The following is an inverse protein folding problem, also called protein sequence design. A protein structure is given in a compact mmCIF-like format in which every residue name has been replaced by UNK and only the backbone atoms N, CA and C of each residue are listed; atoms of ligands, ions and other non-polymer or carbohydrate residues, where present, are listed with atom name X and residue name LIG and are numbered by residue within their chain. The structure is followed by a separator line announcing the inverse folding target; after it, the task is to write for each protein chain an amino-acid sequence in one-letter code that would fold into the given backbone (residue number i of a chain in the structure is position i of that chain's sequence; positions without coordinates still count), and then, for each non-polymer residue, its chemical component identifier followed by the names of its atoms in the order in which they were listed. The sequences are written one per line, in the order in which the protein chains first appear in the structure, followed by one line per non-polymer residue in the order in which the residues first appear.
data_IF_246759788743
#
_entry.id   IF_246759788743
#
_cell.length_a   1.000
_cell.length_b   1.000
_cell.length_c   1.000
_cell.angle_alpha   90.00
_cell.angle_beta   90.00
_cell.angle_gamma   90.00
#
_symmetry.space_group_name_H-M   'P 1'
#
loop_
_entity.id
_entity.type
_entity.pdbx_description
1 polymer ?
#
# COMPACT_ATOMS: atom_id res chain seq x y z
N UNK A 1 13.16 -11.06 2.24
CA UNK A 1 11.89 -10.48 1.18
C UNK A 1 10.81 -10.04 2.39
N UNK A 2 10.29 -8.52 2.58
CA UNK A 2 8.81 -8.50 2.65
C UNK A 2 7.70 -8.80 1.76
N UNK A 3 6.69 -9.53 1.95
CA UNK A 3 5.42 -9.80 0.95
C UNK A 3 3.81 -8.85 1.98
N UNK A 4 3.72 -8.22 0.79
CA UNK A 4 2.42 -7.27 1.47
C UNK A 4 1.23 -7.34 0.78
N UNK A 5 0.11 -7.93 1.53
CA UNK A 5 -0.73 -8.33 0.89
C UNK A 5 -1.98 -6.66 1.74
N UNK A 6 -3.66 -6.57 1.39
CA UNK A 6 -4.28 -5.49 1.69
C UNK A 6 -5.38 -5.12 0.69
N UNK A 7 -5.77 -4.44 0.86
CA UNK A 7 -7.06 -3.46 -0.34
C UNK A 7 -6.70 -1.80 -0.13
N UNK A 8 -6.43 -1.54 0.69
CA UNK A 8 -5.68 0.29 0.63
C UNK A 8 -4.52 0.40 1.54
N UNK A 9 -3.27 0.98 1.56
CA UNK A 9 -2.39 1.35 2.73
C UNK A 9 -1.01 0.35 1.77
N UNK A 10 -0.82 -0.47 1.21
CA UNK A 10 0.13 -1.25 0.85
C UNK A 10 1.13 -0.92 0.44
N UNK A 11 0.82 0.31 -0.60
CA UNK A 11 2.45 1.17 -0.89
C UNK A 11 2.47 2.22 -0.21
N UNK A 12 1.73 3.05 0.66
CA UNK A 12 2.31 3.80 1.97
C UNK A 12 3.01 2.81 2.92
N UNK A 13 2.55 1.67 2.80
CA UNK A 13 3.40 1.52 4.24
C UNK A 13 4.90 1.10 3.80
N UNK A 14 4.57 0.46 2.37
CA UNK A 14 6.03 0.32 1.95
C UNK A 14 7.23 1.32 1.55
N UNK A 15 6.37 2.39 1.15
CA UNK A 15 6.76 3.73 0.87
C UNK A 15 7.55 4.02 2.36
N UNK A 16 7.07 3.60 3.15
CA UNK A 16 7.74 4.10 5.00
C UNK A 16 8.75 3.46 5.33
N UNK A 17 8.42 2.08 4.69
CA UNK A 17 9.55 0.35 5.30
C UNK A 17 10.45 1.03 4.25
N UNK A 18 10.92 1.64 2.83
CA UNK A 18 11.69 1.51 1.99
C UNK A 18 12.47 2.75 2.33
N UNK A 19 11.96 4.10 2.44
CA UNK A 19 13.01 5.08 2.83
C UNK A 19 13.55 5.01 4.13
N UNK A 20 12.89 4.25 5.38
CA UNK A 20 13.35 3.80 6.60
C UNK A 20 14.69 2.97 5.97
N UNK A 21 14.57 1.61 5.66
CA UNK A 21 15.75 0.54 5.09
C UNK A 21 17.01 1.87 4.69
N UNK A 22 16.13 2.43 3.68
CA UNK A 22 17.70 3.12 3.00
C UNK A 22 18.37 4.44 3.92
N UNK A 23 17.43 5.24 4.91
CA UNK A 23 18.08 5.72 6.03
C UNK A 23 18.97 4.84 6.88
N UNK A 24 18.67 3.61 6.78
CA UNK A 24 19.41 2.86 7.35
C UNK A 24 20.97 1.95 7.02
N UNK A 25 20.51 2.58 5.68
CA UNK A 25 21.98 2.13 4.31
C UNK A 25 21.69 0.87 3.69
N UNK A 26 20.49 0.17 3.85
CA UNK A 26 20.31 -0.87 2.91
C UNK A 26 20.18 -1.09 1.84
N UNK A 27 20.37 -1.74 0.69
CA UNK A 27 19.85 -1.82 -0.29
C UNK A 27 18.18 -2.31 -0.65
N UNK A 28 17.12 -1.65 -1.23
CA UNK A 28 16.22 -2.05 -1.38
C UNK A 28 15.40 -1.87 -2.82
N UNK A 29 15.19 -3.42 -3.16
CA UNK A 29 14.37 -3.87 -4.30
C UNK A 29 12.66 -3.62 -3.76
N UNK A 30 11.80 -2.99 -4.77
CA UNK A 30 10.11 -2.73 -4.19
C UNK A 30 9.58 -3.00 -5.61
N UNK A 31 8.86 -4.12 -5.37
CA UNK A 31 7.71 -4.19 -6.74
C UNK A 31 6.42 -4.19 -6.14
N UNK A 32 5.83 -2.91 -7.26
CA UNK A 32 4.41 -2.17 -6.97
C UNK A 32 3.59 -2.37 -8.00
N UNK A 33 2.53 -2.71 -7.82
CA UNK A 33 1.14 -2.69 -8.78
C UNK A 33 -0.06 -1.92 -8.42
N UNK A 34 -1.14 -1.29 -9.18
CA UNK A 34 -0.79 -1.23 -10.37
C UNK A 34 0.38 0.66 -10.46
N UNK A 35 0.68 1.14 -11.57
CA UNK A 35 1.71 2.42 -11.97
C UNK A 35 1.53 3.41 -12.23
N UNK A 36 1.50 4.57 -11.77
CA UNK A 36 0.70 6.01 -11.73
C UNK A 36 1.67 6.63 -12.85
N UNK A 37 2.71 7.02 -12.81
CA UNK A 37 3.57 7.65 -14.03
C UNK A 37 4.18 6.97 -15.48
N UNK A 38 4.50 5.84 -14.95
CA UNK A 38 5.37 5.24 -15.80
C UNK A 38 5.16 3.48 -15.33
N UNK A 39 5.14 2.74 -16.86
CA UNK A 39 5.52 0.83 -16.65
C UNK A 39 6.30 0.52 -15.85
N UNK A 40 7.60 1.30 -16.21
CA UNK A 40 8.70 0.62 -14.92
C UNK A 40 8.42 1.09 -13.82
N UNK A 41 7.95 2.31 -13.35
CA UNK A 41 7.85 2.57 -11.43
C UNK A 41 7.67 1.11 -11.02
N UNK A 42 7.03 0.17 -11.38
CA UNK A 42 7.25 -1.17 -10.69
C UNK A 42 7.98 -1.88 -10.14
N UNK A 43 9.24 -1.63 -11.08
CA UNK A 43 10.35 -2.14 -10.77
C UNK A 43 11.37 -1.07 -10.23
N UNK A 44 11.36 -0.75 -8.80
CA UNK A 44 12.38 0.16 -8.17
C UNK A 44 13.96 -0.72 -7.49
N UNK A 45 14.65 0.10 -7.68
CA UNK A 45 15.87 0.01 -6.73
C UNK A 45 16.26 0.39 -6.18
N UNK A 46 16.31 1.05 -4.52
CA UNK A 46 16.45 2.52 -3.77
C UNK A 46 15.41 3.00 -4.35
N UNK A 47 15.72 4.23 -5.37
CA UNK A 47 14.78 5.38 -5.40
C UNK A 47 15.23 5.36 -7.08
N UNK A 48 15.81 4.19 -8.11
CA UNK A 48 15.78 4.33 -9.34
C UNK A 48 14.61 3.38 -9.76
N UNK A 49 13.96 3.55 -10.73
CA UNK A 49 12.94 2.72 -11.98
C UNK A 49 13.99 1.92 -12.64
N UNK A 50 13.85 0.80 -13.05
CA UNK A 50 14.35 0.22 -13.78
C UNK A 50 14.35 0.81 -15.41
N UNK A 51 15.42 0.64 -15.82
CA UNK A 51 15.71 1.56 -16.92
C UNK A 51 14.91 0.19 -18.11
N UNK A 52 14.18 0.91 -19.76
CA UNK A 52 14.34 0.22 -20.82
C UNK A 52 14.88 -0.72 -20.77
N UNK A 53 16.76 -0.43 -20.99
CA UNK A 53 17.52 -1.58 -21.93
C UNK A 53 17.32 -2.62 -20.43
N UNK A 54 17.71 -1.91 -19.31
CA UNK A 54 17.32 -3.30 -18.40
C UNK A 54 16.02 -4.13 -18.43
N UNK A 55 14.98 -3.84 -18.54
CA UNK A 55 13.91 -4.38 -18.86
C UNK A 55 13.93 -4.96 -20.25
N UNK A 56 14.57 -4.65 -21.11
CA UNK A 56 14.34 -5.50 -22.79
C UNK A 56 15.17 -6.64 -22.06
N UNK A 57 16.68 -6.47 -21.94
CA UNK A 57 17.46 -7.60 -21.19
C UNK A 57 16.67 -8.77 -20.44
N UNK A 58 16.20 -8.40 -19.72
CA UNK A 58 15.76 -9.63 -18.09
C UNK A 58 14.67 -10.04 -19.39
N UNK A 59 13.87 -9.32 -20.06
CA UNK A 59 12.42 -9.67 -20.76
C UNK A 59 12.93 -10.72 -21.77
N UNK A 60 13.60 -10.84 -22.69
CA UNK A 60 14.72 -11.26 -23.06
C UNK A 60 15.02 -12.99 -23.18
N UNK A 61 15.20 -12.51 -21.42
CA UNK A 61 16.04 -14.15 -20.99
C UNK A 61 14.50 -14.65 -20.30
N UNK A 62 13.40 -14.21 -19.83
CA UNK A 62 12.12 -14.45 -19.60
C UNK A 62 12.02 -15.29 -20.46
N UNK A 63 11.57 -14.82 -22.12
CA UNK A 63 10.70 -15.12 -23.12
C UNK A 63 11.65 -16.01 -23.68
N UNK A 64 13.01 -16.25 -23.58
CA UNK A 64 13.37 -18.23 -23.94
C UNK A 64 13.16 -19.06 -23.25
N UNK A 65 12.98 -18.57 -22.07
CA UNK A 65 12.20 -19.78 -21.03
C UNK A 65 10.77 -20.03 -20.81
N UNK A 66 10.09 -18.99 -21.36
CA UNK A 66 8.79 -19.24 -21.76
C UNK A 66 8.28 -19.86 -23.20
N UNK A 67 9.72 -19.89 -24.13
CA UNK A 67 9.64 -20.57 -25.08
C UNK A 67 9.86 -21.96 -24.91
N UNK A 68 10.50 -22.22 -23.95
CA UNK A 68 11.52 -23.76 -23.29
C UNK A 68 9.48 -24.22 -22.86
N UNK A 69 9.25 -23.53 -22.21
CA UNK A 69 7.86 -24.32 -21.37
C UNK A 69 6.85 -24.30 -22.49
N UNK A 70 6.46 -23.75 -23.51
CA UNK A 70 5.40 -23.88 -24.24
C UNK A 70 5.78 -25.21 -25.45
N UNK A 71 6.97 -25.33 -25.51
CA UNK A 71 7.82 -26.47 -26.36
C UNK A 71 7.65 -27.64 -25.21
N UNK A 72 7.63 -27.68 -24.44
CA UNK A 72 7.46 -28.82 -23.04
C UNK A 72 5.87 -29.01 -22.73
N UNK A 73 4.81 -28.31 -23.56
CA UNK A 73 3.44 -28.22 -23.44
C UNK A 73 2.68 -27.43 -22.53
N UNK A 74 3.68 -26.89 -21.77
CA UNK A 74 2.81 -25.65 -20.97
C UNK A 74 2.16 -24.63 -20.89
N UNK A 75 1.22 -23.82 -20.88
CA UNK A 75 0.36 -22.88 -20.75
C UNK A 75 1.73 -21.76 -20.95
N UNK A 76 1.41 -20.75 -21.58
CA UNK A 76 2.14 -19.50 -21.79
C UNK A 76 1.60 -18.71 -20.50
N UNK A 77 2.59 -17.70 -19.40
CA UNK A 77 2.19 -17.85 -18.57
C UNK A 77 1.43 -15.83 -18.63
N UNK A 78 0.92 -15.55 -18.09
CA UNK A 78 0.10 -14.13 -18.02
C UNK A 78 1.19 -12.89 -17.79
N UNK A 79 0.83 -11.65 -18.32
CA UNK A 79 1.99 -10.56 -18.19
C UNK A 79 1.86 -10.26 -16.61
N UNK A 80 1.45 -10.65 -15.49
CA UNK A 80 1.43 -10.12 -14.22
C UNK A 80 2.51 -11.37 -14.02
N UNK A 81 2.43 -12.34 -14.35
CA UNK A 81 3.56 -13.65 -14.01
C UNK A 81 5.00 -13.39 -14.88
N UNK A 82 4.99 -13.15 -16.27
CA UNK A 82 6.44 -11.97 -16.56
C UNK A 82 7.07 -11.65 -16.06
N UNK A 83 5.95 -9.88 -15.77
CA UNK A 83 6.32 -9.28 -15.16
C UNK A 83 7.45 -9.54 -13.77
N UNK A 84 6.52 -9.95 -12.77
CA UNK A 84 7.01 -11.24 -11.68
C UNK A 84 8.38 -11.77 -11.46
N UNK A 85 8.59 -12.29 -12.73
CA UNK A 85 9.75 -13.12 -13.04
C UNK A 85 10.86 -12.41 -13.28
N UNK A 86 10.29 -11.22 -13.76
CA UNK A 86 11.71 -10.12 -14.20
C UNK A 86 12.00 -9.18 -12.76
N UNK A 87 10.97 -9.11 -12.34
CA UNK A 87 11.08 -8.46 -10.90
C UNK A 87 12.15 -8.91 -10.36
N UNK A 88 11.78 -10.64 -9.57
CA UNK A 88 12.87 -11.54 -8.80
C UNK A 88 14.24 -11.94 -9.61
N UNK A 89 14.18 -11.93 -11.05
CA UNK A 89 15.77 -11.86 -11.52
C UNK A 89 16.25 -9.89 -11.22
N UNK A 90 15.66 -8.81 -11.68
CA UNK A 90 16.14 -7.72 -11.41
C UNK A 90 16.65 -7.29 -9.44
N UNK A 91 15.90 -7.95 -8.99
CA UNK A 91 16.27 -7.98 -7.72
C UNK A 91 17.91 -8.77 -7.31
N UNK A 92 17.51 -10.09 -7.55
CA UNK A 92 18.62 -11.27 -7.38
C UNK A 92 19.95 -10.76 -7.92
N UNK A 93 20.07 -9.90 -9.26
CA UNK A 93 20.89 -9.51 -9.91
C UNK A 93 21.64 -8.17 -9.41
N UNK A 94 20.79 -7.61 -8.64
CA UNK A 94 21.67 -6.12 -7.85
C UNK A 94 21.23 -6.60 -6.65
N UNK A 95 21.74 -7.66 -5.96
CA UNK A 95 22.34 -8.12 -4.77
C UNK A 95 21.35 -7.06 -3.38
N UNK A 96 20.19 -6.81 -4.23
CA UNK A 96 19.29 -6.15 -2.60
C UNK A 96 19.29 -6.64 -1.43
N UNK A 97 19.74 -5.76 -0.64
CA UNK A 97 19.40 -6.86 0.77
C UNK A 97 18.08 -6.95 1.17
N UNK A 98 16.84 -6.01 0.84
CA UNK A 98 15.40 -6.47 1.35
C UNK A 98 14.76 -6.14 -0.11
N UNK A 99 13.43 -6.77 -0.35
CA UNK A 99 12.48 -7.11 -1.40
C UNK A 99 10.95 -6.81 -0.45
N UNK A 100 10.95 -5.97 -1.14
CA UNK A 100 9.34 -5.37 -0.68
C UNK A 100 8.60 -5.71 -2.25
N UNK A 101 7.55 -6.44 -1.87
CA UNK A 101 6.85 -7.35 -3.36
C UNK A 101 5.61 -7.15 -2.29
N UNK A 102 4.74 -6.02 -2.92
CA UNK A 102 2.92 -5.67 -3.01
C UNK A 102 2.42 -7.02 -3.86
N UNK A 103 1.35 -7.94 -3.48
CA UNK A 103 0.92 -8.34 -4.10
C UNK A 103 -0.07 -7.24 -5.32
N UNK A 104 -0.31 -8.14 -6.78
CA UNK A 104 -0.85 -7.56 -7.59
C UNK A 104 -2.54 -7.82 -6.98
N UNK A 105 -3.45 -8.85 -6.51
CA UNK A 105 -4.86 -8.93 -6.50
C UNK A 105 -4.61 -10.13 -5.42
N UNK A 106 -5.43 -10.17 -4.59
CA UNK A 106 -5.65 -11.57 -3.48
C UNK A 106 -4.11 -11.91 -3.05
N UNK A 107 -3.68 -13.19 -2.59
CA UNK A 107 -2.72 -13.61 -1.90
C UNK A 107 -2.26 -14.92 -2.40
N UNK A 108 -3.37 -16.02 -1.90
CA UNK A 108 -3.21 -17.05 -2.12
C UNK A 108 -2.54 -17.66 -3.71
N UNK A 109 -3.35 -17.00 -5.11
CA UNK A 109 -2.91 -17.41 -6.14
C UNK A 109 -2.26 -16.02 -6.67
N UNK A 110 -1.99 -15.19 -6.40
CA UNK A 110 -0.90 -14.24 -6.73
C UNK A 110 0.62 -14.72 -7.16
N UNK A 111 0.56 -14.36 -8.18
CA UNK A 111 1.91 -14.57 -9.04
C UNK A 111 2.90 -14.11 -7.80
N UNK A 112 2.92 -13.04 -7.33
CA UNK A 112 4.06 -13.35 -6.15
C UNK A 112 4.41 -14.08 -5.34
N UNK A 113 3.31 -14.72 -4.87
CA UNK A 113 2.95 -15.91 -3.78
C UNK A 113 3.85 -17.14 -3.84
N UNK A 114 4.92 -17.36 -5.20
CA UNK A 114 5.69 -18.19 -5.22
C UNK A 114 6.90 -18.51 -3.75
N UNK A 115 6.76 -17.28 -3.02
CA UNK A 115 7.51 -17.18 -2.18
C UNK A 115 7.74 -18.41 -0.73
N UNK A 116 8.98 -19.39 -0.71
CA UNK A 116 8.68 -20.27 0.07
C UNK A 116 8.32 -19.92 1.84
N UNK A 117 9.13 -18.48 2.02
CA UNK A 117 9.00 -18.17 3.43
C UNK A 117 9.80 -16.52 3.21
N UNK A 118 8.58 -15.67 3.23
CA UNK A 118 9.02 -14.32 3.19
C UNK A 118 9.70 -14.47 4.90
N UNK A 119 10.15 -12.98 5.14
CA UNK A 119 10.76 -12.83 6.53
C UNK A 119 9.74 -11.98 7.40
N UNK A 120 8.63 -11.42 6.47
CA UNK A 120 7.73 -10.76 7.37
C UNK A 120 6.46 -10.78 6.17
N UNK A 121 5.32 -11.13 6.76
CA UNK A 121 4.11 -11.00 5.91
C UNK A 121 3.12 -9.68 6.80
N UNK A 122 2.65 -8.89 5.88
CA UNK A 122 2.41 -7.59 5.82
C UNK A 122 0.80 -7.55 5.30
N UNK A 123 0.29 -6.95 6.18
CA UNK A 123 -0.97 -6.82 5.77
C UNK A 123 -1.76 -5.09 6.02
N UNK A 124 -1.99 -4.38 5.24
CA UNK A 124 -2.65 -3.33 5.00
C UNK A 124 -3.99 -3.44 5.21
N UNK A 125 -4.86 -2.67 5.33
CA UNK A 125 -6.88 -2.45 6.04
C UNK A 125 -7.15 -3.10 4.59
N UNK A 126 -7.87 -4.35 5.27
CA UNK A 126 -8.82 -5.11 4.45
C UNK A 126 -10.08 -4.58 4.11
N UNK A 127 -10.70 -4.40 3.00
CA UNK A 127 -11.73 -3.98 2.38
C UNK A 127 -12.61 -4.40 1.97
N UNK A 128 -13.68 -4.20 1.14
CA UNK A 128 -14.33 -4.91 0.30
C UNK A 128 -14.05 -4.25 -1.11
N UNK A 129 -13.26 -5.21 -1.91
CA UNK A 129 -12.57 -4.56 -3.32
C UNK A 129 -12.67 -5.94 -4.38
N UNK A 130 -12.35 -5.61 -5.56
CA UNK A 130 -12.20 -6.89 -6.51
C UNK A 130 -13.79 -7.97 -6.12
N UNK A 131 -14.57 -8.09 -5.71
CA UNK A 131 -15.77 -8.68 -5.18
C UNK A 131 -16.02 -9.76 -6.27
N UNK A 132 -15.57 -9.46 -7.20
CA UNK A 132 -15.83 -10.38 -8.91
C UNK A 132 -15.04 -12.03 -8.86
N UNK A 133 -13.81 -11.91 -8.14
CA UNK A 133 -12.25 -12.25 -7.88
C UNK A 133 -12.40 -13.03 -6.94
N UNK A 134 -12.19 -12.07 -5.68
CA UNK A 134 -11.65 -12.38 -4.48
C UNK A 134 -13.10 -12.91 -3.56
N UNK A 135 -14.59 -12.64 -4.01
CA UNK A 135 -16.09 -13.16 -3.39
C UNK A 135 -16.04 -11.65 -2.55
N UNK A 136 -17.45 -12.02 -2.39
CA UNK A 136 -18.75 -11.35 -1.84
C UNK A 136 -18.76 -11.14 -0.07
N UNK A 137 -17.96 -11.21 0.80
CA UNK A 137 -18.05 -11.04 2.01
C UNK A 137 -16.36 -10.36 2.41
N UNK A 138 -16.29 -9.95 3.17
CA UNK A 138 -14.63 -9.57 4.22
C UNK A 138 -13.73 -10.44 4.30
N UNK A 139 -14.41 -11.66 5.21
CA UNK A 139 -14.38 -13.21 5.39
C UNK A 139 -13.16 -14.17 3.92
N UNK A 140 -14.26 -14.13 3.01
CA UNK A 140 -13.53 -14.35 1.84
C UNK A 140 -12.25 -13.84 1.13
N UNK A 141 -12.69 -12.26 1.25
CA UNK A 141 -11.32 -11.71 1.00
C UNK A 141 -10.09 -11.47 1.69
N UNK A 142 -10.36 -11.57 3.01
CA UNK A 142 -9.48 -11.62 4.15
C UNK A 142 -8.34 -12.89 3.97
N UNK A 143 -9.35 -14.10 3.50
CA UNK A 143 -9.13 -16.02 3.31
C UNK A 143 -7.85 -15.74 2.44
N UNK A 144 -8.45 -15.39 1.19
CA UNK A 144 -8.08 -15.14 0.01
C UNK A 144 -6.45 -14.54 0.33
N UNK A 145 -6.31 -13.19 0.59
CA UNK A 145 -5.15 -12.16 1.07
C UNK A 145 -4.15 -12.95 2.18
N UNK A 146 -5.13 -13.87 3.00
CA UNK A 146 -3.58 -14.63 4.26
C UNK A 146 -3.37 -15.76 3.62
N UNK A 147 -3.72 -16.26 2.19
CA UNK A 147 -3.03 -17.02 1.51
C UNK A 147 -1.23 -16.44 1.17
N UNK A 148 -0.57 -15.53 1.20
CA UNK A 148 0.34 -15.24 1.84
C UNK A 148 0.96 -15.65 2.74
N UNK A 149 0.62 -16.11 3.78
CA UNK A 149 1.35 -16.34 5.60
C UNK A 149 1.96 -17.85 4.83
N UNK A 150 2.75 -18.08 5.50
CA UNK A 150 3.92 -19.43 5.31
C UNK A 150 3.99 -19.60 6.40
N UNK A 151 4.16 -20.99 7.30
CA UNK A 151 5.04 -21.79 7.53
C UNK A 151 6.15 -20.98 8.82
N UNK A 152 5.66 -20.59 10.14
CA UNK A 152 6.37 -19.88 11.02
C UNK A 152 7.04 -18.73 10.60
N UNK A 153 6.22 -17.83 9.44
CA UNK A 153 6.68 -16.47 9.48
C UNK A 153 5.81 -15.65 10.44
N UNK A 154 6.38 -14.61 10.45
CA UNK A 154 5.99 -13.24 11.54
C UNK A 154 4.89 -12.57 10.62
N UNK A 155 3.42 -12.53 11.09
CA UNK A 155 2.88 -11.50 10.28
C UNK A 155 2.18 -10.33 11.08
N UNK A 156 2.10 -9.09 10.34
CA UNK A 156 1.71 -7.28 10.75
C UNK A 156 1.18 -7.08 10.18
N UNK A 157 -0.06 -7.00 10.68
CA UNK A 157 -1.06 -5.86 10.23
C UNK A 157 -1.59 -4.91 10.77
N UNK A 158 -1.68 -4.12 10.03
CA UNK A 158 -2.82 -2.78 10.21
C UNK A 158 -3.91 -3.31 11.23
N UNK A 159 -4.59 -2.13 11.57
CA UNK A 159 -5.99 -2.58 12.46
C UNK A 159 -7.01 -3.08 11.12
N UNK A 160 -7.36 -4.05 11.74
CA UNK A 160 -8.69 -4.77 11.05
C UNK A 160 -9.84 -4.52 11.36
N UNK A 161 -11.03 -4.92 10.69
CA UNK A 161 -12.21 -5.22 11.50
C UNK A 161 -12.48 -6.31 12.40
N UNK A 162 -13.10 -6.43 13.07
CA UNK A 162 -12.85 -7.80 13.89
C UNK A 162 -12.88 -8.92 13.02
N UNK A 163 -14.01 -9.38 12.18
CA UNK A 163 -14.29 -10.44 11.26
C UNK A 163 -13.02 -10.41 10.68
N UNK A 164 -12.18 -9.58 10.21
CA UNK A 164 -10.93 -10.01 9.30
C UNK A 164 -9.95 -10.45 10.18
N UNK A 165 -9.48 -9.57 11.00
CA UNK A 165 -8.24 -9.92 12.36
C UNK A 165 -8.49 -10.97 12.99
N UNK A 166 -9.83 -12.17 13.29
CA UNK A 166 -10.03 -12.83 13.49
C UNK A 166 -10.01 -14.08 12.27
N UNK A 167 -10.41 -13.82 11.06
CA UNK A 167 -9.51 -14.95 9.91
C UNK A 167 -8.04 -15.11 10.15
N UNK A 168 -7.34 -13.87 10.15
CA UNK A 168 -5.78 -13.53 10.24
C UNK A 168 -5.39 -14.43 11.41
N UNK A 169 -5.39 -14.42 12.47
CA UNK A 169 -5.19 -14.98 13.36
C UNK A 169 -5.34 -16.63 13.30
N UNK A 170 -6.65 -17.33 13.08
CA UNK A 170 -6.93 -18.23 12.73
C UNK A 170 -6.09 -18.94 11.85
N UNK A 171 -5.52 -18.26 10.13
CA UNK A 171 -4.61 -18.87 9.76
C UNK A 171 -3.09 -18.78 10.30
N UNK A 172 -3.20 -17.96 11.10
CA UNK A 172 -1.69 -17.80 11.33
C UNK A 172 -1.70 -18.98 12.76
N UNK A 173 -2.35 -19.23 13.42
CA UNK A 173 -2.14 -20.91 14.01
C UNK A 173 -1.78 -21.74 13.67
N UNK A 174 -2.85 -21.90 12.62
CA UNK A 174 -2.66 -22.79 11.43
C UNK A 174 -1.11 -23.02 11.10
N UNK A 175 -0.76 -21.80 10.78
CA UNK A 175 0.91 -22.04 10.13
C UNK A 175 1.68 -21.67 11.36
N UNK A 176 1.47 -21.99 12.15
CA UNK A 176 2.37 -21.80 13.31
C UNK A 176 3.32 -20.16 13.24
N UNK A 177 2.70 -19.28 12.63
CA UNK A 177 3.15 -17.95 12.88
C UNK A 177 2.63 -16.63 13.45
N UNK A 178 3.59 -16.21 13.80
CA UNK A 178 3.43 -15.14 14.92
C UNK A 178 2.40 -13.96 14.21
N UNK A 179 1.69 -13.65 14.73
CA UNK A 179 0.45 -12.52 14.67
C UNK A 179 0.74 -11.00 15.66
N UNK A 180 1.01 -10.16 14.81
CA UNK A 180 0.88 -8.66 15.69
C UNK A 180 0.00 -7.80 14.79
N UNK A 181 -0.94 -7.57 15.18
CA UNK A 181 -1.67 -6.33 15.09
C UNK A 181 -2.02 -5.15 15.55
N UNK A 182 -1.28 -3.72 14.72
CA UNK A 182 -1.20 -2.29 15.66
C UNK A 182 -2.45 -2.20 15.86
N UNK A 183 -2.09 -1.65 16.91
CA UNK A 183 -3.26 -0.69 18.13
C UNK A 183 -3.44 0.67 17.29
N UNK A 184 -4.09 1.27 17.19
CA UNK A 184 -4.24 2.91 17.12
C UNK A 184 -4.11 3.52 18.32
N UNK A 185 -4.48 2.95 19.55
CA UNK A 185 -4.66 3.79 20.44
C UNK A 185 -3.46 3.84 21.22
N UNK A 186 -2.31 3.44 20.70
CA UNK A 186 -0.94 3.30 21.56
C UNK A 186 -0.05 4.81 21.01
N UNK A 187 -1.09 4.93 20.22
CA UNK A 187 -0.32 6.56 19.45
C UNK A 187 -1.23 7.92 19.60
N UNK A 188 -0.31 9.02 19.87
CA UNK A 188 -1.28 10.24 20.16
C UNK A 188 -0.64 11.28 19.33
N UNK A 189 -1.86 11.77 18.68
CA UNK A 189 -2.19 12.86 17.75
C UNK A 189 -1.76 14.10 18.41
N UNK A 190 0.13 15.09 17.66
CA UNK A 190 -0.20 15.80 18.54
C UNK A 190 -0.47 16.98 18.16
N UNK A 191 -0.12 16.97 16.16
CA UNK A 191 -0.19 18.14 15.32
C UNK A 191 -0.97 17.38 14.07
N UNK A 192 -1.58 17.61 13.07
CA UNK A 192 -2.12 17.47 12.26
C UNK A 192 -2.65 18.78 11.17
N UNK A 193 -1.95 18.81 9.99
CA UNK A 193 -2.23 20.28 9.24
C UNK A 193 -1.70 19.51 7.55
N UNK A 194 -1.48 20.41 6.65
CA UNK A 194 -1.19 20.49 5.86
C UNK A 194 0.51 20.16 5.35
N UNK A 195 0.86 19.93 6.15
CA UNK A 195 2.53 19.86 6.28
C UNK A 195 2.31 18.34 6.62
N UNK A 196 1.62 17.54 7.17
CA UNK A 196 1.95 16.15 7.90
C UNK A 196 1.06 16.14 8.68
N UNK A 197 1.33 14.97 9.53
CA UNK A 197 0.92 14.57 10.95
C UNK A 197 2.49 14.23 11.86
N UNK A 198 1.94 15.23 13.38
CA UNK A 198 3.33 15.04 14.50
C UNK A 198 2.40 14.11 15.39
N UNK A 199 2.71 12.90 15.55
CA UNK A 199 2.08 11.45 16.81
C UNK A 199 3.66 11.01 17.40
N UNK A 200 3.08 10.49 18.36
CA UNK A 200 3.90 10.09 19.63
C UNK A 200 3.45 8.41 19.94
N UNK A 201 4.46 7.95 20.11
CA UNK A 201 4.29 6.89 20.34
C UNK A 201 4.00 6.30 21.99
N UNK A 202 3.41 6.26 22.57
CA UNK A 202 2.46 5.86 24.30
C UNK A 202 2.27 4.65 24.69
N UNK A 203 2.64 3.13 23.29
CA UNK A 203 2.26 1.83 23.97
C UNK A 203 3.42 1.74 24.71
N UNK A 204 2.86 0.79 25.76
CA UNK A 204 4.09 0.22 26.40
C UNK A 204 4.54 -0.82 26.24
N UNK A 205 6.13 -0.67 26.10
CA UNK A 205 6.49 -2.17 25.16
C UNK A 205 6.63 -3.06 26.03
N UNK A 206 6.20 -4.43 25.49
CA UNK A 206 6.38 -5.65 26.20
C UNK A 206 7.41 -6.38 27.21
N UNK A 207 8.55 -5.88 26.64
CA UNK A 207 9.78 -5.95 27.20
C UNK A 207 10.72 -5.03 27.79
N UNK A 208 10.35 -4.93 28.71
CA UNK A 208 10.69 -3.93 30.02
C UNK A 208 12.46 -4.29 30.33
N UNK A 209 12.73 -5.46 30.01
CA UNK A 209 14.23 -5.69 30.05
C UNK A 209 15.24 -5.37 28.96
N UNK A 210 15.14 -4.38 28.32
CA UNK A 210 16.10 -3.82 27.40
C UNK A 210 16.39 -2.08 27.63
N UNK A 211 15.88 -1.80 29.06
CA UNK A 211 15.70 -0.44 29.48
C UNK A 211 17.43 0.36 28.93
N UNK A 212 17.79 0.75 27.74
CA UNK A 212 19.10 1.74 27.70
C UNK A 212 18.54 2.45 26.26
N UNK A 213 18.80 3.78 26.51
CA UNK A 213 19.40 4.79 25.41
C UNK A 213 18.05 4.63 24.25
N UNK A 214 17.26 4.08 23.58
CA UNK A 214 15.89 4.10 22.96
C UNK A 214 15.00 3.86 23.12
N UNK A 215 14.47 3.86 24.37
CA UNK A 215 13.62 4.79 24.92
C UNK A 215 13.10 6.71 24.75
N UNK A 216 14.25 7.14 25.05
CA UNK A 216 13.96 8.38 24.41
C UNK A 216 14.22 8.46 23.03
N UNK A 217 14.22 8.35 22.22
CA UNK A 217 14.07 8.13 20.70
C UNK A 217 12.85 7.64 20.80
N UNK A 218 12.28 6.76 20.88
CA UNK A 218 10.58 6.52 20.96
C UNK A 218 9.98 7.25 20.93
N UNK A 219 10.13 8.20 22.69
CA UNK A 219 9.20 9.05 22.70
C UNK A 219 9.12 10.28 21.75
N UNK A 220 9.92 10.66 21.09
CA UNK A 220 9.96 11.69 19.83
C UNK A 220 9.08 11.80 19.04
N UNK A 221 8.62 12.65 18.48
CA UNK A 221 7.42 12.38 17.68
C UNK A 221 7.97 12.58 16.22
N UNK A 222 6.94 11.52 15.59
CA UNK A 222 6.91 10.56 14.66
C UNK A 222 6.57 12.07 13.68
N UNK A 223 7.39 12.91 12.65
CA UNK A 223 6.66 13.18 11.63
C UNK A 223 5.69 12.27 10.51
N UNK A 224 5.01 12.61 10.29
CA UNK A 224 4.03 11.42 8.75
C UNK A 224 3.59 12.74 7.66
N UNK A 225 4.65 12.76 6.57
CA UNK A 225 4.31 13.45 5.62
C UNK A 225 3.23 13.54 4.45
N UNK A 226 2.23 12.35 4.73
CA UNK A 226 1.79 11.85 3.85
C UNK A 226 -0.06 12.13 4.48
N UNK A 227 -0.56 12.87 4.10
CA UNK A 227 -2.18 13.40 4.51
C UNK A 227 -3.21 12.10 5.13
N UNK A 228 -3.77 12.60 5.87
CA UNK A 228 -4.88 11.68 6.02
C UNK A 228 -4.62 10.76 7.02
N UNK A 229 -6.08 11.21 8.49
CA UNK A 229 -5.83 9.69 9.65
C UNK A 229 -5.33 8.73 9.18
N UNK A 230 -5.77 7.53 7.86
CA UNK A 230 -5.45 6.19 8.17
C UNK A 230 -4.04 6.20 7.17
N UNK A 231 -3.18 7.48 7.12
CA UNK A 231 -1.74 7.21 7.47
C UNK A 231 -0.71 7.31 8.46
N UNK A 232 -1.45 7.60 9.54
CA UNK A 232 -0.68 7.20 11.07
C UNK A 232 -1.23 5.64 11.10
N UNK A 233 -1.96 4.75 11.13
CA UNK A 233 -2.04 3.16 10.75
C UNK A 233 -1.22 3.09 10.00
N UNK A 234 -0.96 3.40 8.69
CA UNK A 234 -0.07 2.91 7.82
C UNK A 234 1.09 2.75 8.15
N UNK A 235 1.62 4.21 8.78
CA UNK A 235 2.99 4.35 9.26
C UNK A 235 3.07 3.28 10.93
N UNK A 236 2.23 3.42 12.21
CA UNK A 236 2.54 2.45 12.91
C UNK A 236 2.91 0.94 12.08
N UNK A 237 1.85 0.60 11.36
CA UNK A 237 2.33 -0.91 10.39
C UNK A 237 3.72 -0.88 10.56
N UNK A 238 4.22 -0.02 9.63
CA UNK A 238 5.86 0.07 8.57
C UNK A 238 6.62 0.37 9.89
N UNK A 239 6.42 1.16 10.49
CA UNK A 239 7.08 1.57 12.48
C UNK A 239 7.64 0.06 13.18
N UNK A 240 6.13 -0.75 12.98
CA UNK A 240 6.25 -2.47 13.86
C UNK A 240 6.76 -3.19 12.86
N UNK A 241 6.86 -3.30 11.52
CA UNK A 241 7.64 -3.99 10.57
C UNK A 241 9.41 -4.15 10.66
N UNK A 242 9.57 -2.25 10.31
CA UNK A 242 10.90 -1.99 10.91
C UNK A 242 11.34 -2.40 12.11
N UNK A 243 10.63 -1.82 13.40
CA UNK A 243 11.13 -2.50 14.69
C UNK A 243 11.51 -4.10 14.98
N UNK A 244 10.66 -4.89 14.47
CA UNK A 244 10.71 -6.47 14.41
C UNK A 244 11.44 -6.99 13.33
N UNK A 245 12.42 -6.12 12.38
CA UNK A 245 13.92 -6.06 11.40
C UNK A 245 14.77 -5.76 12.20
N UNK A 246 14.55 -5.18 13.61
CA UNK A 246 15.77 -4.50 14.24
C UNK A 246 16.55 -3.43 13.68
N UNK A 247 15.56 -2.11 13.20
CA UNK A 247 16.08 -1.27 12.44
C UNK A 247 16.34 0.14 13.44
N UNK A 248 17.25 0.68 13.51
CA UNK A 248 17.71 1.50 14.72
C UNK A 248 16.72 2.95 14.60
N UNK A 249 16.16 3.17 15.74
CA UNK A 249 15.02 4.25 15.65
C UNK A 249 15.12 5.77 14.84
N UNK A 250 16.58 5.69 14.76
CA UNK A 250 16.62 6.86 14.61
C UNK A 250 17.03 7.16 12.61
N UNK A 251 16.94 6.08 12.03
CA UNK A 251 16.51 5.25 10.65
C UNK A 251 15.42 5.54 10.36
N UNK A 252 14.50 4.85 11.04
CA UNK A 252 13.08 4.95 11.18
C UNK A 252 12.09 6.24 11.23
N UNK A 253 12.86 7.15 12.36
CA UNK A 253 12.29 8.87 12.24
C UNK A 253 12.71 9.31 11.13
N UNK A 254 14.31 9.22 10.64
CA UNK A 254 13.98 10.09 9.33
C UNK A 254 14.26 9.27 8.32
N UNK A 255 13.70 8.01 7.85
CA UNK A 255 12.88 7.20 7.08
C UNK A 255 11.54 7.81 6.76
N UNK A 256 10.42 7.57 7.80
CA UNK A 256 9.40 8.05 7.71
C UNK A 256 8.79 9.65 7.40
N UNK A 257 9.70 10.21 7.64
CA UNK A 257 9.71 12.05 7.63
C UNK A 257 9.96 12.46 6.24
N UNK A 258 10.76 11.80 5.43
CA UNK A 258 11.26 11.91 4.55
C UNK A 258 10.37 10.94 3.13
N UNK A 259 9.31 10.52 3.50
CA UNK A 259 8.60 9.26 2.66
C UNK A 259 8.04 10.49 2.14
N UNK A 260 7.44 10.16 0.55
CA UNK A 260 6.79 10.56 -0.61
C UNK A 260 6.23 9.30 -1.07
N UNK A 261 4.98 9.50 -1.36
CA UNK A 261 4.41 8.72 -2.10
C UNK A 261 3.24 9.19 -3.06
N UNK A 262 3.17 9.22 -4.41
CA UNK A 262 2.32 10.06 -5.00
C UNK A 262 0.86 9.84 -5.55
N UNK A 263 0.27 9.85 -5.53
CA UNK A 263 -1.49 10.11 -5.78
C UNK A 263 -2.12 9.83 -4.28
N UNK A 264 -1.75 10.02 -3.23
CA UNK A 264 -1.63 10.07 -1.72
C UNK A 264 -2.18 12.05 -1.23
N UNK A 265 -3.12 12.52 -1.33
CA UNK A 265 -2.91 13.76 -1.34
C UNK A 265 -2.03 14.53 -1.63
N UNK A 266 -1.42 13.88 -2.90
CA UNK A 266 -0.09 14.95 -3.48
C UNK A 266 -0.31 15.75 -4.04
N UNK A 267 0.17 17.15 -3.56
CA UNK A 267 0.03 18.45 -3.51
C UNK A 267 1.47 18.80 -4.66
N UNK A 268 0.41 18.87 -6.16
CA UNK A 268 1.09 19.62 -7.20
C UNK A 268 1.13 20.88 -7.72
N UNK A 269 0.73 21.45 -6.70
CA UNK A 269 0.67 23.52 -6.93
C UNK A 269 0.01 23.69 -5.70
N UNK A 270 0.53 25.23 -5.05
CA UNK A 270 0.07 26.13 -4.55
C UNK A 270 -0.83 27.28 -4.71
N UNK A 271 -0.63 27.80 -6.29
CA UNK A 271 -1.29 28.90 -6.48
C UNK A 271 -2.29 28.27 -7.32
N UNK A 272 -3.18 28.03 -7.63
CA UNK A 272 -4.62 27.39 -7.21
C UNK A 272 -3.88 26.14 -6.31
N UNK A 273 -4.08 25.81 -5.11
CA UNK A 273 -3.84 24.70 -4.35
C UNK A 273 -4.11 23.37 -5.24
N UNK A 274 -3.46 22.28 -5.40
CA UNK A 274 -4.08 21.67 -6.70
C UNK A 274 -3.20 19.93 -5.66
N UNK A 275 -4.46 19.11 -5.54
CA UNK A 275 -4.06 17.67 -4.50
C UNK A 275 -4.20 16.57 -5.93
N UNK A 276 -3.39 15.56 -6.05
CA UNK A 276 -3.61 14.38 -6.93
C UNK A 276 -4.24 13.47 -5.37
N UNK A 277 -5.15 12.37 -6.05
CA UNK A 277 -5.54 11.43 -5.24
C UNK A 277 -6.00 10.39 -5.95
N UNK A 278 -5.51 8.81 -5.63
CA UNK A 278 -6.39 7.78 -6.13
C UNK A 278 -6.66 6.70 -5.94
N UNK A 279 -7.74 7.41 -4.42
CA UNK A 279 -9.01 6.57 -4.32
C UNK A 279 -10.01 6.45 -5.23
N UNK A 280 -9.79 5.11 -5.48
CA UNK A 280 -10.69 4.52 -6.03
C UNK A 280 -11.96 3.27 -5.78
N UNK A 281 -12.15 3.50 -4.23
CA UNK A 281 -13.22 2.45 -3.82
C UNK A 281 -14.06 3.44 -2.63
N UNK A 282 -15.21 2.29 -2.39
CA UNK A 282 -15.86 2.99 -1.15
C UNK A 282 -15.14 3.47 -0.07
N UNK A 283 -14.16 2.44 0.42
CA UNK A 283 -13.57 2.83 2.17
C UNK A 283 -12.37 4.09 1.79
N UNK A 284 -11.69 4.05 0.22
CA UNK A 284 -10.58 5.23 -0.23
C UNK A 284 -10.97 6.71 0.02
N UNK A 285 -12.89 6.51 -0.95
CA UNK A 285 -13.50 7.72 -0.51
C UNK A 285 -13.96 8.58 0.30
N UNK A 286 -14.11 7.52 1.33
CA UNK A 286 -14.71 7.84 3.05
C UNK A 286 -13.13 8.36 3.54
N UNK A 287 -12.09 7.69 3.32
CA UNK A 287 -10.63 8.84 3.66
C UNK A 287 -10.46 9.71 3.44
N UNK A 288 -10.74 10.29 1.26
CA UNK A 288 -10.59 10.99 1.37
C UNK A 288 -11.44 12.05 1.18
N UNK A 289 -12.78 12.02 1.77
CA UNK A 289 -13.84 12.61 2.14
C UNK A 289 -13.19 13.41 3.99
N UNK A 290 -12.73 12.32 4.85
CA UNK A 290 -12.48 12.65 5.78
C UNK A 290 -11.53 13.92 5.78
N UNK A 291 -9.78 13.41 4.78
CA UNK A 291 -9.24 14.80 4.73
C UNK A 291 -9.71 15.44 3.90
N UNK A 292 -10.67 15.50 3.25
CA UNK A 292 -11.12 16.92 2.46
C UNK A 292 -11.63 18.06 3.86
N UNK A 293 -12.65 17.13 4.50
CA UNK A 293 -13.26 17.96 5.62
C UNK A 293 -12.45 18.86 6.76
N UNK A 294 -11.54 17.86 6.81
CA UNK A 294 -10.58 18.20 7.90
C UNK A 294 -9.30 19.17 7.42
N UNK A 295 -8.76 19.36 6.11
CA UNK A 295 -7.38 20.09 6.09
C UNK A 295 -8.13 21.36 5.14
N UNK A 296 -9.41 21.37 4.18
CA UNK A 296 -9.97 22.35 3.59
C UNK A 296 -11.43 22.47 3.91
N UNK A 297 -11.15 22.87 5.32
CA UNK A 297 -12.39 23.55 6.17
C UNK A 297 -12.64 24.76 6.00
N UNK A 298 -14.02 25.97 5.67
CA UNK A 298 -14.11 26.89 4.89
C UNK A 298 -13.39 27.31 3.54
N UNK A 299 -13.04 25.82 3.03
CA UNK A 299 -12.54 26.61 1.71
C UNK A 299 -13.67 25.76 0.48
N UNK A 300 -13.52 26.52 -1.46
CA UNK A 300 -14.60 26.21 -1.87
C UNK A 300 -13.61 24.70 -2.60
N UNK A 301 -13.94 23.50 -2.18
CA UNK A 301 -13.15 22.27 -3.38
C UNK A 301 -14.17 22.16 -4.84
N UNK A 302 -13.42 22.59 -5.73
CA UNK A 302 -13.59 21.76 -6.91
C UNK A 302 -12.59 20.51 -7.06
N UNK A 303 -13.79 19.51 -8.00
CA UNK A 303 -13.21 18.16 -8.21
C UNK A 303 -12.67 17.96 -9.38
N UNK A 304 -11.81 17.37 -9.94
CA UNK A 304 -11.54 16.79 -11.36
C UNK A 304 -11.86 15.66 -10.99
N UNK A 305 -12.71 14.61 -12.27
CA UNK A 305 -12.97 13.31 -10.94
C UNK A 305 -13.37 12.41 -12.40
N UNK A 306 -12.97 11.14 -12.43
CA UNK A 306 -13.21 10.09 -13.27
C UNK A 306 -13.43 8.71 -12.56
N UNK A 307 -13.94 8.06 -12.84
CA UNK A 307 -14.37 7.24 -11.94
C UNK A 307 -14.48 5.70 -13.00
N UNK A 308 -13.94 4.59 -12.56
CA UNK A 308 -13.62 3.15 -14.08
C UNK A 308 -15.56 2.72 -13.59
N UNK A 309 -15.95 1.83 -14.48
CA UNK A 309 -17.34 1.54 -14.53
C UNK A 309 -17.57 0.37 -13.30
N UNK A 310 -16.52 -1.01 -12.63
CA UNK A 310 -16.25 -1.86 -12.46
C UNK A 310 -16.38 -1.58 -10.89
N UNK A 311 -16.27 0.13 -10.55
CA UNK A 311 -16.63 -0.03 -9.18
C UNK A 311 -18.21 0.56 -9.11
N UNK A 312 -18.29 0.59 -7.56
CA UNK A 312 -19.54 0.97 -6.98
C UNK A 312 -19.19 2.58 -6.72
N UNK A 313 -19.25 3.40 -8.16
CA UNK A 313 -19.63 4.59 -8.25
C UNK A 313 -20.68 5.54 -7.69
N UNK A 314 -21.84 4.88 -7.42
CA UNK A 314 -23.08 5.69 -6.90
C UNK A 314 -22.65 5.72 -5.51
N UNK A 315 -22.26 4.61 -4.86
CA UNK A 315 -21.51 5.05 -3.26
C UNK A 315 -21.02 5.81 -3.25
N UNK A 316 -20.00 5.77 -3.77
CA UNK A 316 -18.66 6.43 -3.79
C UNK A 316 -18.90 8.10 -4.47
N UNK A 317 -19.99 8.80 -5.29
CA UNK A 317 -20.51 9.43 -5.23
C UNK A 317 -21.33 10.10 -3.94
N UNK A 318 -22.45 9.27 -3.47
CA UNK A 318 -22.72 9.86 -2.41
C UNK A 318 -21.92 9.93 -1.07
N UNK A 319 -20.79 9.53 -1.00
CA UNK A 319 -20.05 9.67 -0.02
C UNK A 319 -19.20 11.21 -0.03
N UNK A 320 -18.90 11.87 -1.13
CA UNK A 320 -18.00 12.52 -1.46
C UNK A 320 -18.70 14.12 -2.03
N UNK A 321 -19.41 13.70 -2.54
CA UNK A 321 -20.67 14.79 -3.31
C UNK A 321 -20.65 15.86 -2.05
N UNK A 322 -20.96 15.25 -0.96
CA UNK A 322 -21.21 16.47 -0.12
C UNK A 322 -20.08 17.93 0.06
N UNK A 323 -18.89 17.49 -0.05
CA UNK A 323 -17.79 18.36 -0.01
C UNK A 323 -17.54 18.61 -1.74
N UNK A 324 -18.29 18.64 -2.22
CA UNK A 324 -17.98 19.43 -3.98
C UNK A 324 -18.37 20.70 -3.77
N UNK A 325 -17.94 22.31 -3.88
CA UNK A 325 -18.51 23.05 -4.37
C UNK A 325 -18.75 23.20 -6.05
N UNK A 326 -18.40 22.60 -6.62
CA UNK A 326 -18.15 21.88 -8.10
C UNK A 326 -17.38 21.07 -8.57
N UNK A 327 -17.29 20.36 -9.70
CA UNK A 327 -17.08 18.77 -10.16
C UNK A 327 -16.69 19.39 -11.73
N UNK A 328 -15.52 18.76 -12.23
CA UNK A 328 -15.43 18.79 -13.65
C UNK A 328 -15.43 16.96 -13.79
N UNK A 329 -16.32 16.89 -14.59
CA UNK A 329 -16.02 15.33 -14.85
C UNK A 329 -15.77 14.80 -16.38
N UNK A 330 -15.11 13.95 -16.09
CA UNK A 330 -13.94 13.17 -16.90
C UNK A 330 -14.46 11.58 -17.34
N UNK A 331 -14.71 10.93 -18.69
CA UNK A 331 -14.26 10.09 -18.78
C UNK A 331 -12.80 9.60 -18.75
N UNK A 332 -11.89 8.63 -17.81
CA UNK A 332 -10.79 7.71 -17.95
C UNK A 332 -10.60 7.22 -19.26
N UNK A 333 -9.13 7.59 -19.77
CA UNK A 333 -9.02 7.16 -21.37
C UNK A 333 -8.73 5.58 -20.52
N UNK A 334 -9.55 4.74 -20.73
CA UNK A 334 -9.31 3.27 -20.70
C UNK A 334 -10.42 2.69 -21.30
N UNK A 335 -10.82 1.60 -21.30
CA UNK A 335 -12.08 0.91 -21.95
C UNK A 335 -12.86 0.37 -20.45
N UNK A 336 -12.50 0.39 -19.71
CA UNK A 336 -13.61 0.41 -18.49
C UNK A 336 -13.39 1.86 -17.82
N UNK A 337 -13.47 3.02 -18.25
CA UNK A 337 -13.66 4.25 -17.87
C UNK A 337 -15.14 4.44 -17.68
N UNK A 338 -15.83 4.85 -17.13
CA UNK A 338 -17.10 4.93 -16.71
C UNK A 338 -17.53 6.82 -17.28
N UNK A 339 -18.34 6.26 -18.59
CA UNK A 339 -18.71 7.38 -19.42
C UNK A 339 -19.24 8.90 -18.34
N UNK A 340 -18.94 9.79 -18.66
CA UNK A 340 -19.17 11.34 -17.87
C UNK A 340 -20.53 11.77 -18.23
N UNK A 341 -21.30 11.07 -18.84
CA UNK A 341 -22.72 11.34 -18.87
C UNK A 341 -23.57 10.80 -18.51
N UNK A 342 -22.90 9.23 -17.59
CA UNK A 342 -23.65 8.91 -16.59
C UNK A 342 -22.78 9.31 -15.45
N UNK A 343 -21.73 9.77 -15.17
CA UNK A 343 -21.52 10.07 -13.70
C UNK A 343 -21.15 11.33 -13.20
N UNK A 344 -21.80 12.32 -14.06
CA UNK A 344 -22.43 13.56 -14.32
C UNK A 344 -23.93 14.03 -13.47
N UNK A 345 -24.90 13.49 -14.13
CA UNK A 345 -25.98 13.71 -13.70
C UNK A 345 -26.20 12.90 -12.19
N UNK A 346 -25.33 12.16 -12.13
CA UNK A 346 -25.53 11.20 -10.47
C UNK A 346 -24.49 12.37 -8.95
N UNK A 347 -23.84 13.09 -9.67
CA UNK A 347 -23.05 14.29 -8.40
C UNK A 347 -24.28 15.10 -9.00
N UNK A 348 -24.51 15.85 -9.92
CA UNK A 348 -25.63 17.08 -9.80
C UNK A 348 -27.22 16.64 -9.00
N UNK A 349 -27.04 15.28 -8.60
CA UNK A 349 -28.55 14.69 -7.94
C UNK A 349 -28.31 14.67 -6.38
N UNK A 350 -26.80 14.71 -6.02
CA UNK A 350 -26.74 15.37 -4.32
C UNK A 350 -26.64 16.31 -4.12
#
# INVERSE_FOLDING_TARGET
TLHIAGTNGKGSIFAFVQESLLAAGYHVGRYISPTILTYLERYQLDRRYMTEDEFAALLTEVAAVIETMETDGFASPTVFEIETAVAFLYFARNHVDYVLLECGMGGSQDATNVLAKPEICVFAQISMDHMQFLGDTLTKIATEKAGIIKPYTTVISAPQVPEVSKVLREICEVQHASYIEVNPSDWEVVQMNLDGTEVVDCGTNPDESNMDADMDQRQQPYHIPLLGEHQIANAQTAITVLRTLYIEETAIHKGIAQTVWLGRMTKVAEHPYIYVDGAHNVAAWEYLRTSVEKYFTNRRVIYIIGVLKDKEYEKMVEILAPTMAAAVVITPDTPRGLPKEILAPLIQAQ
#
